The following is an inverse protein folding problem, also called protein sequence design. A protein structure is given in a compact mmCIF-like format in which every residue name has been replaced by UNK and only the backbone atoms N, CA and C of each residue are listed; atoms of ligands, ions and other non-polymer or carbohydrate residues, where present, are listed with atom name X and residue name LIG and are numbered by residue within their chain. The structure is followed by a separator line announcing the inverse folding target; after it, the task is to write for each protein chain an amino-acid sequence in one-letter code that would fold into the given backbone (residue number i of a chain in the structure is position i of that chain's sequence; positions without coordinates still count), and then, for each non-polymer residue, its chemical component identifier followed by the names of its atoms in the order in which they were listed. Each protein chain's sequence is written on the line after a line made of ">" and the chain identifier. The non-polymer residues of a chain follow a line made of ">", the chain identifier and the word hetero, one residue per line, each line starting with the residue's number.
data_IF_838607924666
#
_entry.id   IF_838607924666
#
_cell.length_a   1.000
_cell.length_b   1.000
_cell.length_c   1.000
_cell.angle_alpha   90.00
_cell.angle_beta   90.00
_cell.angle_gamma   90.00
#
_symmetry.space_group_name_H-M   'P 1'
#
loop_
_entity.id
_entity.type
_entity.pdbx_description
1 polymer ?
#
# COMPACT_ATOMS: atom_id res chain seq x y z
N UNK A 1 22.75 -30.14 -30.64
CA UNK A 1 21.08 -29.37 -30.11
C UNK A 1 21.38 -29.80 -29.17
N UNK A 2 21.25 -28.01 -28.84
CA UNK A 2 20.96 -27.12 -27.55
C UNK A 2 19.31 -26.52 -27.66
N UNK A 3 18.83 -26.75 -26.15
CA UNK A 3 17.37 -26.38 -26.15
C UNK A 3 17.48 -24.82 -25.42
N UNK A 4 16.34 -24.03 -25.49
CA UNK A 4 15.88 -22.85 -25.08
C UNK A 4 16.05 -22.74 -23.65
N UNK A 5 17.19 -21.12 -23.12
CA UNK A 5 16.67 -21.18 -22.12
C UNK A 5 15.28 -20.76 -21.15
N UNK A 6 14.95 -21.30 -20.17
CA UNK A 6 14.25 -20.91 -19.63
C UNK A 6 13.67 -19.14 -19.30
N UNK A 7 12.74 -18.64 -19.04
CA UNK A 7 12.15 -17.50 -18.75
C UNK A 7 12.52 -16.80 -17.10
N UNK A 8 13.31 -15.89 -16.65
CA UNK A 8 13.19 -15.46 -15.52
C UNK A 8 11.83 -15.46 -14.49
N UNK A 9 11.74 -15.11 -13.54
CA UNK A 9 10.88 -15.31 -12.99
C UNK A 9 10.21 -13.68 -12.80
N UNK A 10 8.49 -12.89 -12.52
CA UNK A 10 8.36 -12.36 -12.44
C UNK A 10 8.06 -11.97 -11.35
N UNK A 11 8.34 -10.37 -10.96
CA UNK A 11 7.75 -10.01 -9.73
C UNK A 11 6.36 -9.28 -9.77
N UNK A 12 5.45 -10.08 -8.51
CA UNK A 12 4.32 -9.93 -8.83
C UNK A 12 3.86 -9.52 -7.04
N UNK A 13 2.97 -8.21 -7.37
CA UNK A 13 2.66 -7.86 -5.98
C UNK A 13 1.04 -7.48 -6.18
N UNK A 14 0.54 -8.21 -4.85
CA UNK A 14 -0.69 -8.77 -3.83
C UNK A 14 -0.95 -8.13 -3.33
N UNK A 15 -2.48 -7.19 -3.44
CA UNK A 15 -2.69 -6.63 -1.96
C UNK A 15 -3.21 -7.33 -0.82
N UNK A 16 -3.15 -6.96 0.56
CA UNK A 16 -3.20 -8.10 1.47
C UNK A 16 -4.01 -7.43 2.61
N UNK A 17 -5.28 -7.82 2.85
CA UNK A 17 -6.32 -6.84 3.84
C UNK A 17 -5.11 -7.17 5.44
N UNK A 18 -5.03 -8.45 5.22
CA UNK A 18 -4.28 -9.16 6.68
C UNK A 18 -2.69 -7.77 7.41
N UNK A 19 -2.43 -7.12 6.18
CA UNK A 19 -0.83 -6.09 6.20
C UNK A 19 -1.49 -4.72 6.43
N UNK A 20 -1.42 -4.21 7.50
CA UNK A 20 -1.38 -3.06 8.09
C UNK A 20 -0.18 -1.36 7.69
N UNK A 21 0.74 -2.45 7.36
CA UNK A 21 2.29 -1.55 7.64
C UNK A 21 3.20 -1.95 6.64
N UNK A 22 3.75 -0.54 6.09
CA UNK A 22 4.90 -0.91 5.13
C UNK A 22 6.30 -1.08 5.96
N UNK A 23 6.07 -1.53 7.19
CA UNK A 23 7.45 -1.83 8.14
C UNK A 23 8.48 -2.59 7.60
N UNK A 24 8.02 -3.64 6.98
CA UNK A 24 8.45 -4.88 6.09
C UNK A 24 9.52 -4.17 5.64
N UNK A 25 9.52 -3.43 4.51
CA UNK A 25 9.91 -3.27 3.21
C UNK A 25 10.96 -1.77 4.41
N UNK A 26 11.28 -1.47 5.09
CA UNK A 26 12.56 -0.65 5.96
C UNK A 26 13.72 -1.74 5.57
N UNK A 27 13.64 -3.17 6.05
CA UNK A 27 14.17 -4.26 6.53
C UNK A 27 15.12 -4.90 5.31
N UNK A 28 13.66 -5.07 4.24
CA UNK A 28 13.82 -5.99 3.23
C UNK A 28 13.90 -4.82 1.95
N UNK A 29 14.61 -4.57 1.69
CA UNK A 29 14.49 -3.49 0.47
C UNK A 29 15.03 -4.25 -0.81
N UNK A 30 15.58 -4.83 -0.62
CA UNK A 30 16.00 -5.94 -2.11
C UNK A 30 15.34 -7.44 -2.45
N UNK A 31 14.76 -7.44 -4.14
CA UNK A 31 13.50 -8.39 -4.20
C UNK A 31 14.36 -9.25 -5.46
N UNK A 32 14.42 -10.25 -5.58
CA UNK A 32 15.33 -10.55 -6.62
C UNK A 32 14.54 -11.87 -7.02
N UNK A 33 13.67 -12.03 -7.75
CA UNK A 33 12.93 -13.25 -8.88
C UNK A 33 14.39 -14.25 -9.00
N UNK A 34 13.97 -15.35 -9.29
CA UNK A 34 14.79 -16.68 -9.83
C UNK A 34 15.25 -16.25 -11.20
N UNK A 35 15.94 -16.58 -11.77
CA UNK A 35 16.81 -16.69 -12.88
C UNK A 35 16.15 -17.63 -13.38
N UNK A 36 16.12 -17.79 -14.71
CA UNK A 36 15.50 -19.31 -15.85
C UNK A 36 16.65 -20.08 -15.89
N UNK A 37 16.98 -21.40 -16.31
CA UNK A 37 18.37 -21.83 -16.36
C UNK A 37 18.94 -21.88 -17.67
N UNK A 38 19.52 -22.46 -18.22
CA UNK A 38 20.19 -22.58 -19.52
C UNK A 38 19.67 -24.16 -19.77
N UNK A 39 19.35 -23.77 -21.38
CA UNK A 39 19.37 -24.81 -21.82
C UNK A 39 20.21 -26.03 -22.11
N UNK A 40 19.87 -26.91 -22.47
CA UNK A 40 20.82 -28.53 -22.31
C UNK A 40 21.06 -28.71 -23.03
N UNK A 41 21.71 -29.93 -23.94
CA UNK A 41 21.99 -30.47 -24.87
C UNK A 41 21.03 -31.48 -24.92
N UNK A 42 20.84 -32.46 -26.07
CA UNK A 42 19.95 -33.12 -26.59
C UNK A 42 18.38 -31.87 -26.71
N UNK A 43 18.44 -30.74 -26.91
CA UNK A 43 16.96 -30.21 -27.43
C UNK A 43 16.61 -30.45 -25.66
N UNK A 44 17.18 -30.64 -24.48
CA UNK A 44 16.32 -30.38 -23.12
C UNK A 44 16.38 -28.42 -22.83
N UNK A 45 15.27 -27.89 -22.49
CA UNK A 45 14.97 -26.82 -22.53
C UNK A 45 15.08 -26.46 -20.73
N UNK A 46 15.89 -24.83 -20.51
CA UNK A 46 15.94 -25.07 -19.27
C UNK A 46 14.64 -24.34 -18.93
N UNK A 47 14.60 -24.79 -17.60
CA UNK A 47 13.48 -24.61 -16.24
C UNK A 47 13.22 -22.86 -16.21
N UNK A 48 12.04 -22.60 -15.82
CA UNK A 48 11.67 -20.94 -15.50
C UNK A 48 12.10 -21.21 -14.33
N UNK A 49 12.34 -19.52 -14.27
CA UNK A 49 12.44 -19.15 -13.09
C UNK A 49 11.26 -18.98 -11.98
N UNK A 50 10.95 -19.41 -10.80
CA UNK A 50 10.18 -18.99 -9.50
C UNK A 50 9.73 -17.59 -9.69
N UNK A 51 8.75 -17.01 -9.72
CA UNK A 51 8.19 -16.07 -9.53
C UNK A 51 8.36 -15.53 -7.97
N UNK A 52 8.14 -13.87 -7.32
CA UNK A 52 7.92 -13.74 -6.51
C UNK A 52 7.44 -12.96 -6.28
N UNK A 53 6.50 -13.32 -5.28
CA UNK A 53 5.29 -12.67 -4.55
C UNK A 53 5.59 -11.80 -3.28
N UNK A 54 5.25 -10.46 -3.84
CA UNK A 54 5.02 -9.18 -2.76
C UNK A 54 4.25 -9.26 -2.02
N UNK A 55 3.52 -9.40 -0.59
CA UNK A 55 2.42 -8.81 -0.30
C UNK A 55 2.78 -7.45 0.35
N UNK A 56 2.30 -6.16 -0.20
CA UNK A 56 1.55 -5.38 0.02
C UNK A 56 0.04 -4.71 0.99
N UNK A 57 -0.13 -3.86 1.97
CA UNK A 57 -1.50 -3.62 2.57
C UNK A 57 -2.35 -3.25 1.29
N UNK A 58 -3.45 -3.54 1.19
CA UNK A 58 -4.86 -2.21 0.34
C UNK A 58 -4.74 -1.02 0.42
N UNK A 59 -4.69 0.04 -0.40
CA UNK A 59 -4.38 1.11 -0.80
C UNK A 59 -2.81 1.63 -0.91
N UNK A 60 -1.85 0.59 -1.31
CA UNK A 60 -0.65 0.92 -1.34
C UNK A 60 -0.24 1.30 -3.12
N UNK A 61 0.25 2.65 -2.93
CA UNK A 61 0.25 3.48 -4.72
C UNK A 61 2.08 2.58 -4.34
N UNK A 62 2.40 2.04 -6.06
CA UNK A 62 3.30 1.88 -6.15
C UNK A 62 3.80 2.27 -7.11
N UNK A 63 5.03 3.85 -7.21
CA UNK A 63 6.01 4.14 -8.14
C UNK A 63 7.18 3.71 -8.25
N UNK A 64 7.60 4.05 -9.36
CA UNK A 64 8.96 4.20 -10.09
C UNK A 64 9.45 5.48 -9.47
N UNK A 65 10.92 5.55 -9.15
CA UNK A 65 11.43 6.24 -8.45
C UNK A 65 11.94 7.16 -8.84
N UNK A 66 12.44 6.76 -10.35
CA UNK A 66 13.10 8.10 -11.38
C UNK A 66 12.32 8.64 -11.98
N UNK A 67 10.87 8.52 -12.74
CA UNK A 67 9.92 9.18 -13.40
C UNK A 67 8.86 9.46 -12.62
N UNK A 68 8.76 9.03 -11.03
CA UNK A 68 7.70 9.17 -9.82
C UNK A 68 6.17 8.65 -10.86
N UNK A 69 6.37 7.91 -12.21
CA UNK A 69 5.08 7.17 -12.81
C UNK A 69 4.44 6.21 -12.03
N UNK A 70 3.28 6.31 -11.52
CA UNK A 70 2.72 5.17 -11.14
C UNK A 70 2.24 4.15 -11.50
N UNK A 71 3.19 2.72 -11.00
CA UNK A 71 2.99 1.61 -11.59
C UNK A 71 2.01 0.58 -11.28
N UNK A 72 1.44 0.84 -9.98
CA UNK A 72 0.41 0.09 -9.21
C UNK A 72 -0.34 1.05 -8.34
N UNK A 73 -1.96 0.82 -8.65
CA UNK A 73 -2.71 1.07 -7.46
C UNK A 73 -3.38 0.07 -6.90
N UNK A 74 -3.38 -0.26 -5.58
CA UNK A 74 -3.23 -2.08 -4.96
C UNK A 74 -4.77 -1.41 -4.16
N UNK A 75 -5.97 -1.12 -5.07
CA UNK A 75 -7.08 -0.74 -4.11
C UNK A 75 -7.64 -2.20 -3.45
N UNK A 76 -7.89 -3.26 -4.20
CA UNK A 76 -8.91 -4.57 -3.43
C UNK A 76 -7.79 -5.10 -2.78
N UNK A 77 -8.79 -5.53 -2.08
CA UNK A 77 -7.94 -7.17 -1.52
C UNK A 77 -7.71 -8.46 -2.60
N UNK A 78 -6.73 -9.02 -1.96
CA UNK A 78 -6.09 -10.09 -3.17
C UNK A 78 -5.74 -9.57 -4.52
N UNK A 79 -6.08 -7.67 -4.89
CA UNK A 79 -5.75 -7.49 -6.41
C UNK A 79 -3.85 -7.82 -6.46
N UNK A 80 -4.27 -8.42 -7.79
CA UNK A 80 -2.25 -8.88 -8.47
C UNK A 80 -2.07 -8.25 -9.51
N UNK A 81 -0.94 -8.02 -9.11
CA UNK A 81 -0.41 -6.88 -10.33
C UNK A 81 1.16 -7.43 -10.76
N UNK A 82 1.41 -7.96 -12.24
CA UNK A 82 2.49 -8.71 -12.33
C UNK A 82 3.65 -6.80 -12.81
N UNK A 83 4.38 -6.09 -12.13
CA UNK A 83 4.91 -5.09 -12.24
C UNK A 83 6.50 -5.21 -12.91
N UNK A 84 7.24 -6.01 -12.94
CA UNK A 84 8.29 -6.78 -13.50
C UNK A 84 8.17 -8.03 -14.57
N UNK A 85 8.41 -7.96 -15.36
CA UNK A 85 8.35 -9.13 -16.31
C UNK A 85 9.72 -9.72 -16.21
N UNK A 86 9.96 -10.62 -16.11
CA UNK A 86 11.34 -11.92 -16.00
C UNK A 86 12.19 -11.59 -17.50
N UNK A 87 12.89 -11.99 -17.62
CA UNK A 87 14.20 -11.62 -19.22
C UNK A 87 13.13 -13.18 -19.46
N UNK A 88 13.12 -13.17 -20.89
CA UNK A 88 13.25 -14.03 -21.70
C UNK A 88 14.04 -15.03 -21.95
N UNK A 89 14.36 -16.19 -22.05
CA UNK A 89 15.50 -17.19 -22.14
C UNK A 89 15.85 -17.24 -23.34
N UNK A 90 17.45 -17.17 -24.07
CA UNK A 90 17.75 -17.21 -25.04
C UNK A 90 16.98 -18.75 -26.24
N UNK A 91 17.03 -18.55 -27.68
CA UNK A 91 17.10 -19.89 -27.99
C UNK A 91 17.91 -20.55 -28.71
N UNK A 92 18.05 -21.39 -28.58
CA UNK A 92 18.82 -22.83 -28.56
C UNK A 92 19.21 -22.69 -30.01
N UNK A 93 20.76 -23.35 -30.27
CA UNK A 93 20.98 -23.25 -31.37
C UNK A 93 20.26 -23.99 -32.43
N UNK A 94 19.47 -25.17 -32.40
CA UNK A 94 18.65 -25.71 -33.16
C UNK A 94 17.56 -24.89 -34.05
N UNK A 95 17.53 -23.60 -33.65
CA UNK A 95 16.70 -22.28 -34.44
C UNK A 95 17.59 -21.97 -34.89
N UNK A 96 18.69 -21.98 -35.55
CA UNK A 96 19.14 -21.20 -36.63
C UNK A 96 20.17 -22.27 -36.99
N UNK A 97 19.59 -23.52 -37.38
CA UNK A 97 20.02 -25.30 -38.42
C UNK A 97 19.50 -24.27 -39.92
N UNK A 98 20.21 -24.28 -40.52
CA UNK A 98 19.87 -24.47 -41.94
C UNK A 98 19.96 -25.45 -42.95
N UNK A 99 19.20 -25.71 -43.88
CA UNK A 99 20.02 -27.10 -45.23
C UNK A 99 21.57 -26.98 -45.01
N UNK A 100 22.27 -25.89 -45.21
CA UNK A 100 23.57 -25.47 -45.42
C UNK A 100 24.48 -25.86 -43.83
N UNK A 101 24.04 -25.77 -42.94
CA UNK A 101 24.43 -25.62 -41.98
C UNK A 101 23.67 -25.85 -40.81
N UNK A 102 23.37 -27.73 -40.64
CA UNK A 102 22.54 -28.26 -39.80
C UNK A 102 23.06 -28.42 -38.27
N UNK A 103 24.36 -28.32 -38.21
CA UNK A 103 25.03 -28.04 -36.37
C UNK A 103 25.22 -26.44 -36.35
N UNK A 104 24.58 -25.34 -36.37
CA UNK A 104 25.41 -24.22 -35.93
C UNK A 104 25.93 -24.57 -34.22
N UNK A 105 27.13 -23.42 -34.16
CA UNK A 105 27.72 -23.23 -33.19
C UNK A 105 27.55 -22.31 -32.58
N UNK A 106 26.00 -21.55 -32.82
CA UNK A 106 25.72 -20.59 -31.86
C UNK A 106 24.51 -20.53 -31.28
N UNK A 107 24.43 -19.65 -30.30
CA UNK A 107 22.63 -19.70 -29.91
C UNK A 107 22.36 -18.34 -29.07
N UNK A 108 21.04 -17.60 -29.26
CA UNK A 108 20.61 -16.37 -28.76
C UNK A 108 20.90 -16.49 -27.01
N UNK A 109 21.61 -15.50 -26.59
CA UNK A 109 21.30 -14.91 -25.36
C UNK A 109 20.11 -14.94 -25.10
N UNK A 110 19.90 -15.37 -23.20
CA UNK A 110 18.72 -14.49 -22.75
C UNK A 110 18.95 -13.05 -22.29
N UNK A 111 17.98 -12.54 -22.43
CA UNK A 111 17.74 -11.32 -22.33
C UNK A 111 16.92 -11.12 -20.47
N UNK A 112 17.94 -9.84 -20.06
CA UNK A 112 18.12 -9.78 -18.74
C UNK A 112 16.48 -8.73 -18.32
N UNK A 113 16.22 -8.85 -17.68
CA UNK A 113 14.89 -7.98 -17.21
C UNK A 113 16.13 -6.48 -16.30
N UNK A 114 14.97 -5.16 -16.66
CA UNK A 114 15.49 -3.82 -16.07
C UNK A 114 15.73 -3.96 -14.27
N UNK A 115 15.91 -3.24 -13.62
CA UNK A 115 16.29 -3.34 -12.29
C UNK A 115 15.33 -1.87 -12.27
N UNK A 116 14.35 -1.90 -11.09
CA UNK A 116 13.56 -0.55 -10.76
C UNK A 116 13.60 -0.50 -9.71
N UNK A 117 13.87 0.77 -9.50
CA UNK A 117 13.92 1.65 -7.55
C UNK A 117 12.30 1.92 -7.69
N UNK A 118 11.42 1.03 -6.43
CA UNK A 118 10.26 1.18 -6.48
C UNK A 118 10.13 2.07 -5.62
N UNK A 119 9.44 3.18 -5.19
CA UNK A 119 8.58 4.01 -3.74
C UNK A 119 7.18 3.25 -3.40
N UNK A 120 7.14 2.71 -2.67
CA UNK A 120 5.60 2.28 -1.76
C UNK A 120 5.24 3.22 -1.08
N UNK A 121 3.90 4.01 -1.39
CA UNK A 121 3.28 4.93 -0.55
C UNK A 121 2.25 4.04 0.08
N UNK A 122 1.91 3.91 1.37
CA UNK A 122 0.36 3.54 1.82
C UNK A 122 -0.39 5.12 2.23
N UNK A 123 -1.63 4.74 1.21
CA UNK A 123 -2.70 5.54 1.38
C UNK A 123 -3.69 5.59 2.36
N UNK A 124 -3.50 4.43 3.29
CA UNK A 124 -3.95 4.41 4.49
C UNK A 124 -4.06 5.28 5.50
N UNK A 125 -5.07 5.57 5.72
CA UNK A 125 -5.08 7.39 6.74
C UNK A 125 -4.96 6.61 8.33
N UNK A 126 -5.64 5.59 8.83
CA UNK A 126 -5.66 4.64 9.93
C UNK A 126 -6.43 3.62 9.90
N UNK A 127 -6.00 2.61 10.77
CA UNK A 127 -7.48 1.85 11.38
C UNK A 127 -8.35 2.30 12.20
N UNK A 128 -7.93 3.24 13.29
CA UNK A 128 -8.53 3.85 14.32
C UNK A 128 -8.89 5.59 13.99
N UNK A 129 -9.88 5.92 13.99
CA UNK A 129 -9.80 7.27 13.84
C UNK A 129 -10.20 8.33 15.16
N UNK A 130 -9.24 9.07 15.87
CA UNK A 130 -9.98 10.04 16.86
C UNK A 130 -10.49 11.33 16.02
N UNK A 131 -11.88 11.12 16.50
CA UNK A 131 -13.03 12.22 16.14
C UNK A 131 -13.18 12.98 17.15
N UNK A 132 -13.53 14.00 17.55
CA UNK A 132 -13.74 15.01 18.09
C UNK A 132 -13.48 16.78 18.04
N UNK A 133 -14.34 17.39 19.17
CA UNK A 133 -14.06 19.02 18.86
C UNK A 133 -12.65 19.46 18.70
N UNK A 134 -12.27 20.62 18.25
CA UNK A 134 -10.56 21.43 18.53
C UNK A 134 -10.43 21.20 20.26
N UNK A 135 -9.79 20.66 20.43
CA UNK A 135 -9.07 20.92 21.76
C UNK A 135 -9.14 20.33 22.85
N UNK A 136 -9.98 19.27 22.65
CA UNK A 136 -10.81 18.28 23.59
C UNK A 136 -9.43 16.96 23.66
N UNK A 137 -8.41 17.46 23.08
CA UNK A 137 -7.06 16.29 23.84
C UNK A 137 -7.12 14.97 23.07
N UNK A 138 -7.83 14.83 21.57
CA UNK A 138 -7.61 13.67 20.52
C UNK A 138 -5.90 13.65 20.04
N UNK A 139 -5.12 14.91 19.83
CA UNK A 139 -3.65 14.64 19.53
C UNK A 139 -2.62 14.48 20.85
N UNK A 140 -3.20 14.89 22.17
CA UNK A 140 -2.04 14.62 23.59
C UNK A 140 -2.78 12.86 23.38
N UNK A 141 -3.93 12.69 23.35
CA UNK A 141 -4.24 10.51 23.13
C UNK A 141 -3.32 10.14 22.40
N UNK A 142 -3.28 10.37 21.41
CA UNK A 142 -2.74 10.20 20.21
C UNK A 142 -1.25 10.19 20.53
N UNK A 143 -0.65 10.88 21.21
CA UNK A 143 1.32 11.09 21.55
C UNK A 143 1.32 10.52 22.54
N UNK A 144 0.13 9.82 23.42
CA UNK A 144 0.39 9.30 24.81
C UNK A 144 0.13 7.41 24.70
N UNK A 145 -0.52 6.99 23.25
CA UNK A 145 -0.59 5.78 23.02
C UNK A 145 0.50 5.33 22.12
N UNK A 146 1.10 6.40 21.37
CA UNK A 146 2.08 5.70 20.16
C UNK A 146 2.84 5.89 20.90
N UNK A 147 3.84 4.72 20.56
CA UNK A 147 5.56 4.73 20.82
C UNK A 147 6.77 5.57 20.32
N UNK A 148 6.16 6.48 19.14
CA UNK A 148 6.72 7.39 18.31
C UNK A 148 5.87 8.60 18.69
N UNK A 149 6.71 9.85 18.28
CA UNK A 149 6.06 11.12 18.18
C UNK A 149 5.20 10.77 17.12
N UNK A 150 4.04 11.18 16.95
CA UNK A 150 2.99 11.53 15.89
C UNK A 150 3.72 11.89 14.73
N UNK A 151 3.64 11.28 13.88
CA UNK A 151 3.90 12.01 12.32
C UNK A 151 3.00 12.85 11.46
N UNK A 152 3.80 14.22 11.44
CA UNK A 152 2.48 15.25 10.53
C UNK A 152 2.26 14.00 8.90
N UNK A 153 1.46 14.09 8.83
CA UNK A 153 1.46 13.27 7.22
C UNK A 153 1.25 14.60 6.22
N UNK A 154 1.82 14.73 5.46
CA UNK A 154 1.81 15.43 3.89
C UNK A 154 1.10 15.22 2.97
N UNK A 155 -0.01 14.71 3.14
CA UNK A 155 -1.15 14.53 1.85
C UNK A 155 -1.37 16.23 0.95
N UNK A 156 -0.66 15.79 -0.18
CA UNK A 156 -1.42 17.13 -1.37
C UNK A 156 -2.44 17.02 -1.60
N UNK A 157 -3.74 16.76 -0.78
CA UNK A 157 -5.10 16.59 -1.11
C UNK A 157 -5.76 17.01 -0.34
N UNK A 158 -4.45 17.33 0.73
CA UNK A 158 -5.53 18.24 2.60
C UNK A 158 -5.32 19.51 2.75
N UNK A 159 -6.05 20.15 2.98
CA UNK A 159 -5.17 21.54 3.99
C UNK A 159 -4.94 21.62 5.37
N UNK A 160 -5.24 20.40 6.04
CA UNK A 160 -5.17 19.88 7.05
C UNK A 160 -4.59 18.67 7.23
N UNK A 161 -3.24 18.97 7.67
CA UNK A 161 -2.48 17.25 7.79
C UNK A 161 -2.71 16.28 8.81
N UNK A 162 -3.56 15.19 9.17
CA UNK A 162 -4.08 14.62 9.99
C UNK A 162 -2.13 13.86 10.89
N UNK A 163 -1.89 13.85 11.98
CA UNK A 163 -1.25 13.05 12.74
C UNK A 163 -1.39 11.52 12.94
N UNK A 164 -0.50 10.72 12.82
CA UNK A 164 -0.62 9.45 12.58
C UNK A 164 -0.02 9.06 13.78
N UNK A 165 0.01 7.90 13.91
CA UNK A 165 0.74 7.27 15.20
C UNK A 165 0.38 5.87 14.94
N UNK A 166 1.62 5.25 15.16
CA UNK A 166 1.41 3.16 15.37
C UNK A 166 0.95 2.95 16.90
N UNK A 167 0.02 2.61 17.33
CA UNK A 167 -0.35 1.78 18.55
C UNK A 167 0.46 0.47 18.61
N UNK A 168 1.13 0.08 19.34
CA UNK A 168 1.59 -1.55 19.76
C UNK A 168 0.48 -2.25 20.40
N UNK A 169 0.04 -2.87 20.38
CA UNK A 169 -0.83 -4.18 20.51
C UNK A 169 -0.31 -5.15 21.66
N UNK A 170 -1.01 -5.23 23.00
CA UNK A 170 -0.37 -6.04 24.04
C UNK A 170 -0.94 -7.33 23.96
N UNK A 171 -1.82 -7.52 22.71
CA UNK A 171 -2.74 -8.49 23.00
C UNK A 171 -2.77 -9.32 20.92
N UNK A 172 -2.28 -8.18 20.60
CA UNK A 172 -2.42 -8.72 18.34
C UNK A 172 -1.66 -7.92 17.58
N UNK A 173 -2.11 -7.42 16.66
CA UNK A 173 -1.07 -7.10 15.37
C UNK A 173 -1.34 -5.34 16.13
N UNK A 174 0.04 -4.73 15.59
CA UNK A 174 0.12 -3.08 15.69
C UNK A 174 -1.13 -2.29 14.52
N UNK A 175 -1.32 -1.50 14.86
CA UNK A 175 -2.10 -0.76 14.40
C UNK A 175 -2.13 0.74 14.08
N UNK A 176 -2.51 1.36 13.12
CA UNK A 176 -2.61 3.10 12.94
C UNK A 176 -3.56 3.53 13.35
N UNK A 177 -3.70 4.65 14.07
CA UNK A 177 -3.84 5.45 14.98
C UNK A 177 -3.62 7.15 14.37
N UNK A 178 -4.83 7.71 14.08
CA UNK A 178 -4.85 9.32 13.21
C UNK A 178 -5.68 10.12 14.06
N UNK A 179 -5.20 11.28 14.31
CA UNK A 179 -6.11 12.14 14.67
C UNK A 179 -6.51 12.86 13.47
N UNK A 180 -7.97 12.90 13.40
CA UNK A 180 -8.50 13.28 12.48
C UNK A 180 -9.36 14.71 12.89
N UNK A 181 -8.33 16.11 12.44
CA UNK A 181 -8.81 17.78 12.27
C UNK A 181 -9.82 17.97 11.33
N UNK A 182 -10.95 18.58 11.57
CA UNK A 182 -12.05 19.04 11.16
C UNK A 182 -13.12 18.08 10.96
N UNK A 183 -13.29 17.29 11.28
CA UNK A 183 -14.38 17.10 11.15
C UNK A 183 -15.56 17.48 12.43
N UNK A 184 -16.09 18.79 12.29
CA UNK A 184 -16.89 19.60 12.88
C UNK A 184 -17.51 20.64 11.68
N UNK A 185 -18.40 21.31 12.21
CA UNK A 185 -19.30 21.98 11.36
C UNK A 185 -19.08 22.70 9.89
N UNK A 186 -19.60 21.73 9.02
CA UNK A 186 -19.17 21.77 7.47
C UNK A 186 -18.32 20.88 6.92
N UNK A 187 -18.22 19.79 7.65
CA UNK A 187 -17.62 18.44 6.91
C UNK A 187 -17.93 18.43 5.83
N UNK A 188 -19.56 18.18 5.50
CA UNK A 188 -20.16 17.88 5.12
C UNK A 188 -20.86 18.72 3.65
N UNK A 189 -20.03 19.84 3.89
CA UNK A 189 -20.35 21.06 2.86
C UNK A 189 -19.25 21.48 1.79
N UNK A 190 -17.71 20.61 2.67
CA UNK A 190 -16.41 20.84 1.41
C UNK A 190 -15.61 21.74 2.16
N UNK A 191 -16.17 22.46 3.08
CA UNK A 191 -15.39 23.63 3.46
C UNK A 191 -14.47 23.50 4.55
N UNK A 192 -13.29 23.14 3.93
CA UNK A 192 -11.78 22.97 5.43
C UNK A 192 -11.59 21.22 5.02
N UNK A 193 -11.95 20.10 4.16
CA UNK A 193 -11.83 18.85 4.33
C UNK A 193 -11.78 18.86 2.74
N UNK A 194 -11.47 18.45 2.04
CA UNK A 194 -11.47 18.34 0.29
C UNK A 194 -12.08 16.96 0.31
N UNK A 195 -12.97 16.50 -0.50
CA UNK A 195 -13.87 15.54 -0.90
C UNK A 195 -12.55 14.05 -0.75
N UNK A 196 -11.50 14.00 -1.39
CA UNK A 196 -10.54 13.27 -1.17
C UNK A 196 -9.86 12.97 0.30
N UNK A 197 -9.76 13.58 1.12
CA UNK A 197 -9.70 13.47 2.25
C UNK A 197 -10.86 12.42 3.34
N UNK A 198 -11.93 12.71 2.69
CA UNK A 198 -13.52 12.17 3.38
C UNK A 198 -13.31 10.74 3.04
N UNK A 199 -12.85 10.43 2.00
CA UNK A 199 -13.01 9.33 1.03
C UNK A 199 -11.83 8.60 1.73
N UNK A 200 -10.12 8.72 2.33
CA UNK A 200 -10.02 8.04 3.37
C UNK A 200 -10.52 7.82 4.48
N UNK A 201 -11.38 9.13 5.15
CA UNK A 201 -11.88 8.76 6.37
C UNK A 201 -12.83 7.49 6.18
N UNK A 202 -13.38 7.23 5.01
CA UNK A 202 -14.31 6.26 4.59
C UNK A 202 -13.49 5.00 4.69
N UNK A 203 -12.18 4.95 4.69
CA UNK A 203 -11.32 3.74 5.20
C UNK A 203 -10.63 3.23 6.18
N UNK A 204 -11.38 4.24 7.51
CA UNK A 204 -11.59 4.32 8.97
C UNK A 204 -11.47 2.83 9.29
N UNK A 205 -11.42 1.79 10.02
CA UNK A 205 -12.51 0.70 10.79
C UNK A 205 -13.13 1.39 11.87
N UNK A 206 -12.62 1.98 12.88
CA UNK A 206 -13.17 1.97 14.15
C UNK A 206 -12.87 3.61 14.70
N UNK A 207 -13.91 4.37 14.98
CA UNK A 207 -13.88 5.77 15.27
C UNK A 207 -13.66 5.98 17.00
N UNK A 208 -13.18 6.60 17.48
CA UNK A 208 -12.99 7.08 18.93
C UNK A 208 -13.53 8.20 19.05
N UNK A 209 -14.51 8.43 19.77
CA UNK A 209 -15.02 9.94 19.63
C UNK A 209 -14.12 10.16 21.42
N UNK A 210 -13.95 11.37 21.50
CA UNK A 210 -13.26 12.35 22.32
C UNK A 210 -14.43 13.16 22.55
N UNK A 211 -14.44 13.72 23.95
CA UNK A 211 -16.09 14.17 23.89
C UNK A 211 -14.85 15.19 25.25
N UNK A 212 -15.25 16.19 25.52
CA UNK A 212 -14.86 17.36 26.93
C UNK A 212 -16.09 17.23 27.90
N UNK A 213 -15.35 16.64 28.79
CA UNK A 213 -16.50 16.34 30.20
C UNK A 213 -16.74 17.07 31.02
N UNK A 214 -16.04 18.26 31.08
CA UNK A 214 -15.87 19.57 31.89
C UNK A 214 -16.58 20.37 31.76
N UNK A 215 -17.10 20.19 30.58
CA UNK A 215 -18.31 21.55 30.38
C UNK A 215 -17.99 22.62 29.82
N UNK A 216 -16.81 22.84 29.30
CA UNK A 216 -16.12 24.25 29.37
C UNK A 216 -16.33 24.86 27.93
N UNK A 217 -16.30 23.30 27.07
CA UNK A 217 -16.81 23.84 25.48
C UNK A 217 -18.37 22.98 25.13
N UNK A 218 -19.09 23.18 25.96
CA UNK A 218 -20.73 23.22 25.72
C UNK A 218 -21.00 21.92 26.73
N UNK A 219 -22.27 21.11 25.71
CA UNK A 219 -22.50 20.28 26.27
C UNK A 219 -22.01 19.21 26.07
N UNK A 220 -21.19 18.14 26.31
CA UNK A 220 -20.92 17.09 25.98
C UNK A 220 -21.72 15.69 24.99
N UNK A 221 -23.05 16.02 25.32
CA UNK A 221 -24.26 15.27 24.65
C UNK A 221 -24.46 15.63 23.38
N UNK A 222 -24.54 17.27 23.43
CA UNK A 222 -24.89 18.11 22.32
C UNK A 222 -23.76 17.78 21.18
N UNK A 223 -22.63 18.02 21.55
CA UNK A 223 -20.92 18.04 20.89
C UNK A 223 -21.02 16.59 19.97
N UNK A 224 -21.37 15.29 21.07
CA UNK A 224 -21.42 14.16 20.76
C UNK A 224 -22.42 13.67 19.67
N UNK A 225 -23.52 14.24 19.81
CA UNK A 225 -24.27 14.51 18.33
C UNK A 225 -24.23 15.24 16.80
N UNK A 226 -23.66 16.43 17.12
CA UNK A 226 -23.45 16.99 16.30
C UNK A 226 -22.21 16.37 15.50
N UNK A 227 -21.18 15.62 16.09
CA UNK A 227 -20.18 14.97 15.11
C UNK A 227 -20.81 13.81 14.42
N UNK A 228 -22.05 13.11 15.12
CA UNK A 228 -22.63 11.78 14.88
C UNK A 228 -23.50 12.74 13.55
N UNK A 229 -24.35 13.54 13.79
CA UNK A 229 -25.35 14.18 12.69
C UNK A 229 -23.82 14.70 11.30
N UNK A 230 -22.67 15.38 11.44
CA UNK A 230 -22.31 15.14 10.61
C UNK A 230 -21.58 14.31 9.93
N UNK A 231 -21.47 13.05 10.51
CA UNK A 231 -20.86 11.62 9.92
C UNK A 231 -21.77 10.81 9.03
N UNK A 232 -23.14 10.97 9.58
CA UNK A 232 -24.36 10.99 8.98
C UNK A 232 -24.69 11.10 7.48
N UNK A 233 -24.48 12.65 7.45
CA UNK A 233 -24.85 14.07 6.64
C UNK A 233 -24.11 13.12 5.35
N UNK A 234 -22.27 12.96 5.96
CA UNK A 234 -21.79 12.58 4.73
C UNK A 234 -21.37 11.62 4.38
N UNK A 235 -21.94 9.95 5.09
CA UNK A 235 -22.17 8.97 4.69
C UNK A 235 -22.74 7.97 5.67
N UNK A 236 -23.92 7.48 5.70
CA UNK A 236 -24.49 7.04 6.84
C UNK A 236 -23.96 5.67 7.22
N UNK A 237 -23.07 5.16 6.27
CA UNK A 237 -22.32 3.81 6.77
C UNK A 237 -21.19 4.54 8.01
N UNK A 238 -20.67 5.42 7.80
CA UNK A 238 -19.73 6.01 8.88
C UNK A 238 -19.98 6.51 9.76
N UNK A 239 -21.13 6.42 10.45
CA UNK A 239 -22.14 6.68 11.54
C UNK A 239 -22.24 5.36 12.38
N UNK A 240 -22.52 4.24 11.71
CA UNK A 240 -22.44 3.18 11.95
C UNK A 240 -22.19 2.26 12.34
N UNK A 241 -20.44 2.81 12.03
CA UNK A 241 -19.04 2.10 12.42
C UNK A 241 -19.10 1.76 13.83
N UNK A 242 -18.65 0.66 14.48
CA UNK A 242 -18.04 0.67 15.80
C UNK A 242 -17.56 2.05 16.66
N UNK A 243 -17.64 2.55 17.57
CA UNK A 243 -17.29 3.58 18.49
C UNK A 243 -16.84 3.57 19.64
#
# INVERSE_FOLDING_TARGET
>A
DGGDGGKGGDIIFIADEGMNTLLDFRYKRMFKAQPGQDGGKRNCFGADGEDIIIKVPVGTIIREANSNKIMADMTENGQKKVLIKGGKGGKGNQHFATPTRQAPRYAERGRTSKEYDLILELKLIADVGLIGFPNVGKSTLLSMVTNANPKIANYHFTTLSPNLGVVRSRWGEDFVMADIPGLIEGASEGIGLGHEFLRHVERTKVFIHVVDGSGLEGDPIENYEKIQNELVKYKEDLANRPS
#
